data_IF_625627528672
#
_entry.id   IF_625627528672
#
_cell.length_a   1.000
_cell.length_b   1.000
_cell.length_c   1.000
_cell.angle_alpha   90.00
_cell.angle_beta   90.00
_cell.angle_gamma   90.00
#
_symmetry.space_group_name_H-M   'P 1'
#
loop_
_entity.id
_entity.type
_entity.pdbx_description
1 polymer ?
#
# COMPACT_ATOMS: atom_id res chain seq x y z
N UNK A 1 13.44 -21.56 23.25
CA UNK A 1 14.25 -20.49 22.69
C UNK A 1 13.03 -20.11 22.50
N UNK A 2 12.31 -18.81 23.11
CA UNK A 2 10.99 -18.67 22.31
C UNK A 2 11.55 -17.24 21.18
N UNK A 3 11.12 -17.90 19.77
CA UNK A 3 11.27 -16.63 18.49
C UNK A 3 10.47 -16.00 18.81
N UNK A 4 10.78 -14.67 19.28
CA UNK A 4 9.77 -13.64 20.28
C UNK A 4 9.81 -12.53 17.82
N UNK A 5 8.40 -13.40 17.90
CA UNK A 5 7.84 -12.63 16.29
C UNK A 5 7.96 -11.44 16.57
N UNK A 6 8.96 -11.08 15.64
CA UNK A 6 9.28 -9.31 15.35
C UNK A 6 8.68 -9.12 14.73
N UNK A 7 7.81 -7.57 15.49
CA UNK A 7 6.72 -7.04 15.66
C UNK A 7 7.08 -6.29 14.15
N UNK A 8 6.06 -6.97 13.43
CA UNK A 8 6.35 -6.40 12.06
C UNK A 8 5.57 -4.93 11.75
N UNK A 9 6.99 -3.99 11.55
CA UNK A 9 6.46 -2.64 11.52
C UNK A 9 6.39 -2.24 9.64
N UNK A 10 5.38 -2.24 9.10
CA UNK A 10 5.44 -2.01 7.71
C UNK A 10 5.83 -0.25 7.41
N UNK A 11 5.99 0.32 8.34
CA UNK A 11 6.05 1.60 8.19
C UNK A 11 7.85 2.06 8.39
N UNK A 12 8.34 0.28 8.91
CA UNK A 12 9.95 0.55 9.21
C UNK A 12 10.68 0.63 8.35
N UNK A 13 12.06 1.68 8.26
CA UNK A 13 13.43 1.75 6.88
C UNK A 13 13.63 0.70 6.35
N UNK A 14 13.26 0.35 5.14
CA UNK A 14 13.48 -0.67 4.41
C UNK A 14 14.37 -0.57 3.58
N UNK A 15 15.31 -1.56 3.03
CA UNK A 15 16.50 -1.72 2.37
C UNK A 15 16.18 -2.35 1.16
N UNK A 16 14.78 -2.05 1.08
CA UNK A 16 13.95 -2.26 -0.51
C UNK A 16 13.47 -1.20 -0.69
N UNK A 17 13.18 -1.16 -2.31
CA UNK A 17 12.28 -0.13 -2.84
C UNK A 17 10.76 -0.22 -1.86
N UNK A 18 9.68 1.01 -2.20
CA UNK A 18 8.78 0.40 -1.36
C UNK A 18 8.05 1.30 -2.52
N UNK A 19 6.60 1.21 -2.55
CA UNK A 19 5.44 1.89 -3.81
C UNK A 19 4.59 2.86 -2.82
N UNK A 20 4.16 4.37 -2.87
CA UNK A 20 2.97 4.58 -2.43
C UNK A 20 2.19 4.26 -3.46
N UNK A 21 0.85 3.51 -2.93
CA UNK A 21 0.16 3.09 -3.71
C UNK A 21 -1.12 3.66 -3.64
N UNK A 22 -1.99 4.78 -4.66
CA UNK A 22 -3.12 4.77 -4.44
C UNK A 22 -4.07 4.18 -5.39
N UNK A 23 -5.46 3.22 -5.04
CA UNK A 23 -6.31 2.68 -5.53
C UNK A 23 -7.64 3.58 -5.63
N UNK A 24 -8.81 2.66 -6.59
CA UNK A 24 -10.11 3.42 -6.60
C UNK A 24 -10.33 2.22 -5.73
N UNK A 25 -11.76 1.73 -5.02
CA UNK A 25 -12.51 1.29 -4.67
C UNK A 25 -12.43 -0.59 -5.57
N UNK A 26 -12.52 -1.04 -6.89
CA UNK A 26 -11.82 -1.59 -7.36
C UNK A 26 -10.70 -2.29 -7.86
N UNK A 27 -9.91 -1.39 -6.74
CA UNK A 27 -8.46 -2.22 -6.79
C UNK A 27 -7.60 -1.62 -7.92
N UNK A 28 -8.37 -0.82 -8.89
CA UNK A 28 -7.04 -0.16 -9.48
C UNK A 28 -6.58 0.89 -9.53
N UNK A 29 -5.05 0.72 -10.02
CA UNK A 29 -3.91 1.51 -9.75
C UNK A 29 -4.20 2.52 -10.72
N UNK A 30 -4.52 3.69 -9.28
CA UNK A 30 -4.92 5.22 -9.81
C UNK A 30 -3.63 6.13 -10.07
N UNK A 31 -2.76 5.79 -9.10
CA UNK A 31 -1.29 6.67 -9.15
C UNK A 31 -0.02 5.50 -8.22
N UNK A 32 0.67 5.61 -8.52
CA UNK A 32 2.39 4.63 -7.68
C UNK A 32 2.94 5.55 -8.33
N UNK A 33 4.00 5.91 -6.97
CA UNK A 33 4.95 6.16 -6.59
C UNK A 33 6.12 5.77 -5.79
N UNK A 34 7.02 5.06 -6.73
CA UNK A 34 8.53 4.24 -6.03
C UNK A 34 8.86 5.33 -5.29
N UNK A 35 9.24 4.42 -3.82
CA UNK A 35 9.77 5.19 -2.76
C UNK A 35 11.34 4.12 -2.53
N UNK A 36 12.36 4.65 -2.88
CA UNK A 36 13.89 4.67 -3.02
C UNK A 36 14.25 4.08 -1.66
N UNK A 37 14.88 2.91 -1.12
CA UNK A 37 15.53 2.32 -0.36
C UNK A 37 16.06 3.39 0.24
N UNK A 38 16.09 3.29 1.97
CA UNK A 38 16.11 4.01 3.20
C UNK A 38 14.89 5.10 3.29
N UNK A 39 13.96 5.50 1.99
CA UNK A 39 13.34 6.52 2.51
C UNK A 39 12.27 6.65 3.50
N UNK A 40 11.99 7.45 4.46
CA UNK A 40 11.40 7.34 5.33
C UNK A 40 10.07 7.24 5.00
N UNK A 41 9.38 5.97 5.29
CA UNK A 41 7.60 5.75 4.85
C UNK A 41 6.83 6.57 5.65
N UNK A 42 7.25 6.65 7.22
CA UNK A 42 5.85 6.97 7.47
C UNK A 42 6.04 8.43 7.19
N UNK A 43 6.84 9.31 6.94
CA UNK A 43 6.71 10.90 6.55
C UNK A 43 6.28 10.54 4.70
N UNK A 44 6.93 10.07 3.93
CA UNK A 44 6.16 9.67 2.56
C UNK A 44 4.77 9.43 2.71
N UNK A 45 4.14 8.60 3.54
CA UNK A 45 2.66 8.52 3.97
C UNK A 45 2.20 9.34 4.31
N UNK A 46 2.81 9.77 4.99
CA UNK A 46 1.70 11.23 5.21
C UNK A 46 2.15 12.78 4.59
N UNK A 47 3.02 12.79 3.69
CA UNK A 47 3.48 13.76 2.80
C UNK A 47 2.08 13.29 1.68
N UNK A 48 2.13 12.34 1.41
CA UNK A 48 0.74 12.06 0.60
C UNK A 48 -0.57 11.69 0.75
N UNK A 49 -1.06 11.69 2.07
CA UNK A 49 -1.87 11.63 2.88
C UNK A 49 -2.09 13.76 2.87
N UNK A 50 -1.31 14.08 2.89
CA UNK A 50 -1.43 15.79 3.46
C UNK A 50 -1.66 16.27 1.68
N UNK A 51 -1.48 15.72 0.40
CA UNK A 51 -1.54 16.10 -0.66
C UNK A 51 -3.07 15.96 -1.29
N UNK A 52 -3.62 14.59 -0.72
CA UNK A 52 -4.93 14.49 -1.39
C UNK A 52 -5.62 15.38 -0.07
N UNK A 53 -5.34 15.45 0.92
CA UNK A 53 -6.56 16.67 2.13
C UNK A 53 -6.47 17.94 1.74
N UNK A 54 -5.00 18.83 0.86
CA UNK A 54 -4.70 19.70 0.29
C UNK A 54 -6.34 19.72 -1.46
N UNK A 55 -6.28 18.11 -1.75
CA UNK A 55 -6.94 18.28 -2.53
C UNK A 55 -8.41 18.12 -2.52
N UNK A 56 -8.78 18.09 -1.05
CA UNK A 56 -10.31 18.11 -0.59
C UNK A 56 -10.80 16.76 -0.77
N UNK A 57 -9.68 15.89 -0.45
CA UNK A 57 -10.07 14.58 0.23
C UNK A 57 -9.67 14.50 1.86
N UNK A 58 -10.76 13.62 2.22
CA UNK A 58 -11.14 13.38 3.47
C UNK A 58 -10.52 11.92 4.31
N UNK A 59 -9.56 11.61 5.34
CA UNK A 59 -9.18 10.50 5.54
C UNK A 59 -10.50 9.70 6.58
N UNK A 60 -10.64 8.46 6.50
CA UNK A 60 -11.27 7.98 6.92
C UNK A 60 -11.22 7.09 8.24
N UNK A 61 -9.74 7.31 8.37
CA UNK A 61 -9.25 6.50 9.63
C UNK A 61 -8.24 5.88 9.22
N UNK A 62 -6.74 6.18 9.89
CA UNK A 62 -5.48 5.49 9.14
C UNK A 62 -5.23 4.01 9.98
N UNK A 63 -4.90 2.79 9.46
CA UNK A 63 -4.37 1.82 9.97
C UNK A 63 -2.67 1.72 9.36
N UNK A 64 -2.01 2.26 10.26
CA UNK A 64 -0.49 1.92 10.51
C UNK A 64 -0.11 2.64 8.88
N UNK A 65 0.06 1.85 7.91
CA UNK A 65 0.66 2.17 6.68
C UNK A 65 -0.64 2.15 5.33
N UNK A 66 -1.68 1.84 6.18
CA UNK A 66 -2.95 2.52 4.98
C UNK A 66 -4.02 3.12 5.65
N UNK A 67 -4.19 4.01 4.63
CA UNK A 67 -6.19 4.82 5.01
C UNK A 67 -6.81 5.06 3.78
N UNK A 68 -8.01 4.91 4.26
CA UNK A 68 -9.08 5.44 3.35
C UNK A 68 -9.42 6.69 3.23
N UNK A 69 -9.73 7.51 1.77
CA UNK A 69 -10.05 8.49 1.85
C UNK A 69 -11.21 8.40 1.11
N UNK A 70 -11.58 9.86 1.31
CA UNK A 70 -13.59 9.73 0.36
C UNK A 70 -13.05 11.27 0.25
N UNK A 71 -13.71 11.80 -1.08
CA UNK A 71 -14.31 12.90 -1.33
C UNK A 71 -15.82 12.92 -2.04
N UNK A 72 -16.84 13.54 -1.70
CA UNK A 72 -18.01 13.50 -2.63
C UNK A 72 -18.36 12.74 -2.97
N UNK A 73 -18.80 11.61 -2.42
CA UNK A 73 -19.20 10.01 -2.82
C UNK A 73 -17.70 8.94 -3.35
N UNK A 74 -16.40 9.88 -3.86
CA UNK A 74 -15.85 8.81 -4.71
C UNK A 74 -14.92 8.57 -2.85
N UNK A 75 -14.65 7.22 -3.04
CA UNK A 75 -13.66 6.46 -1.55
C UNK A 75 -12.09 5.56 -2.65
N UNK A 76 -11.58 5.82 -2.19
CA UNK A 76 -9.83 5.62 -2.74
C UNK A 76 -9.45 5.02 -1.23
N UNK A 77 -8.21 4.26 -1.81
CA UNK A 77 -7.58 3.55 -0.77
C UNK A 77 -5.67 4.05 -0.95
N UNK A 78 -5.09 4.86 0.18
CA UNK A 78 -3.56 4.89 0.00
C UNK A 78 -3.05 3.88 1.25
N UNK A 79 -1.89 3.29 0.14
CA UNK A 79 -1.30 2.56 1.16
C UNK A 79 0.34 2.39 0.45
N UNK A 80 0.80 1.82 1.34
CA UNK A 80 2.08 1.51 1.25
C UNK A 80 2.62 -0.06 0.58
N UNK A 81 2.75 -0.28 -0.54
CA UNK A 81 3.31 -1.59 -0.64
C UNK A 81 4.68 -1.87 -0.98
N UNK A 82 4.95 -3.20 -0.83
CA UNK A 82 6.18 -3.59 -0.51
C UNK A 82 6.84 -3.94 -2.31
N UNK A 83 5.79 -4.50 -2.99
CA UNK A 83 6.15 -4.78 -4.73
C UNK A 83 5.61 -3.41 -5.59
N UNK A 84 6.64 -3.65 -6.84
CA UNK A 84 5.53 -2.55 -7.66
C UNK A 84 4.06 -2.88 -8.02
N UNK A 85 3.02 -2.38 -8.30
CA UNK A 85 1.21 -2.48 -8.21
C UNK A 85 1.21 -2.89 -9.87
N UNK A 86 2.08 -2.60 -10.27
CA UNK A 86 1.83 -3.10 -11.82
C UNK A 86 2.45 -4.38 -12.23
N UNK A 87 3.67 -4.45 -11.56
CA UNK A 87 4.22 -5.68 -11.98
C UNK A 87 3.52 -7.17 -11.27
N UNK A 88 3.43 -8.19 -11.98
CA UNK A 88 2.64 -9.51 -11.39
C UNK A 88 3.39 -10.06 -10.30
N UNK A 89 2.30 -10.16 -9.18
CA UNK A 89 2.87 -10.76 -8.05
C UNK A 89 4.21 -11.95 -8.73
N UNK A 90 5.22 -11.77 -7.72
CA UNK A 90 6.23 -13.56 -7.76
C UNK A 90 5.06 -14.57 -7.39
N UNK A 91 5.57 -15.54 -8.21
CA UNK A 91 5.23 -16.90 -7.96
C UNK A 91 4.89 -17.30 -6.26
N UNK A 92 3.49 -17.38 -6.11
CA UNK A 92 3.65 -17.56 -4.30
C UNK A 92 3.51 -16.43 -3.52
N UNK A 93 3.22 -15.13 -3.90
CA UNK A 93 2.62 -13.82 -3.20
C UNK A 93 0.93 -13.78 -3.58
N UNK A 94 0.29 -14.25 -3.37
CA UNK A 94 -1.19 -14.52 -3.30
C UNK A 94 -1.77 -14.10 -3.82
N UNK A 95 -1.97 -13.90 -5.27
CA UNK A 95 -3.33 -13.51 -5.97
C UNK A 95 -4.32 -14.63 -5.91
N UNK A 96 -5.14 -13.84 -5.38
CA UNK A 96 -6.47 -15.03 -5.41
C UNK A 96 -6.98 -14.52 -6.57
N UNK A 97 -6.37 -15.03 -7.83
CA UNK A 97 -6.68 -15.49 -8.67
C UNK A 97 -7.42 -16.94 -9.22
N UNK A 98 -8.68 -16.57 -8.99
CA UNK A 98 -9.53 -17.62 -9.24
C UNK A 98 -9.11 -18.61 -10.16
N UNK A 99 -9.51 -19.57 -9.74
CA UNK A 99 -8.90 -21.31 -10.26
C UNK A 99 -7.30 -21.45 -10.25
N UNK A 100 -7.12 -22.76 -9.48
CA UNK A 100 -6.23 -23.38 -9.38
C UNK A 100 -5.99 -23.94 -11.23
N UNK A 101 -5.04 -23.65 -11.24
CA UNK A 101 -4.77 -24.25 -12.87
C UNK A 101 -4.32 -25.48 -13.27
N UNK A 102 -4.08 -26.17 -12.02
CA UNK A 102 -3.67 -27.83 -11.69
C UNK A 102 -4.56 -28.83 -10.89
N UNK A 103 -5.67 -28.57 -10.48
CA UNK A 103 -6.49 -29.36 -9.94
C UNK A 103 -6.97 -29.85 -11.15
N UNK A 104 -6.92 -31.28 -11.59
CA UNK A 104 -7.30 -32.35 -12.09
C UNK A 104 -8.37 -32.87 -11.05
#
# INVERSE_FOLDING_TARGET
MNTKRSKYDPLATSTRSRWLVLRDMFHNVLDATELPPGTDLRKSFADGLAALEVQGWHSEGASGAMVFVSRGGERRFLAIHELDPYEPPPPGHGVIAGRCATCD
#
